data_IF_794256177465
#
_entry.id   IF_794256177465
#
_cell.length_a   1.000
_cell.length_b   1.000
_cell.length_c   1.000
_cell.angle_alpha   90.00
_cell.angle_beta   90.00
_cell.angle_gamma   90.00
#
_symmetry.space_group_name_H-M   'P 1'
#
loop_
_entity.id
_entity.type
_entity.pdbx_description
1 polymer ?
#
# COMPACT_ATOMS: atom_id res chain seq x y z
N UNK A 1 16.45 -11.72 -2.76
CA UNK A 1 15.55 -10.78 -2.94
C UNK A 1 16.11 -9.12 -3.39
N UNK A 2 15.64 -8.70 -4.08
CA UNK A 2 15.89 -7.36 -4.59
C UNK A 2 15.07 -6.20 -3.61
N UNK A 3 15.81 -5.59 -2.59
CA UNK A 3 15.29 -4.86 -1.38
C UNK A 3 13.72 -3.82 -2.52
N UNK A 4 12.72 -4.03 -1.52
CA UNK A 4 11.57 -2.44 -2.11
C UNK A 4 12.05 -1.14 -1.96
N UNK A 5 11.99 -0.55 -3.10
CA UNK A 5 12.49 0.82 -3.15
C UNK A 5 11.25 1.80 -2.79
N UNK A 6 9.69 1.31 -3.00
CA UNK A 6 8.66 2.37 -3.17
C UNK A 6 7.51 1.21 -2.68
N UNK A 7 6.53 1.88 -2.04
CA UNK A 7 5.31 1.22 -1.34
C UNK A 7 4.37 2.37 -2.07
N UNK A 8 2.75 1.63 -1.88
CA UNK A 8 1.80 2.78 -2.09
C UNK A 8 1.25 1.66 -1.67
N UNK A 9 0.59 2.65 -0.06
CA UNK A 9 -0.77 1.96 0.59
C UNK A 9 -2.25 2.37 0.01
N UNK A 10 -2.98 1.85 -0.22
CA UNK A 10 -4.46 2.14 -0.28
C UNK A 10 -5.18 2.24 0.34
N UNK A 11 -5.93 3.37 1.09
CA UNK A 11 -7.04 3.12 2.15
C UNK A 11 -8.50 3.44 1.89
N UNK A 12 -9.49 2.95 1.86
CA UNK A 12 -10.89 3.09 1.83
C UNK A 12 -10.97 3.39 3.56
N UNK A 13 -11.52 4.85 3.83
CA UNK A 13 -12.34 4.80 5.18
C UNK A 13 -13.37 4.00 5.60
N UNK A 14 -13.41 2.86 5.93
CA UNK A 14 -14.95 2.69 6.39
C UNK A 14 -15.07 2.31 8.56
N UNK A 15 -13.96 2.02 8.73
CA UNK A 15 -13.91 2.45 9.96
C UNK A 15 -13.27 3.30 11.10
N UNK A 16 -13.63 4.73 10.20
CA UNK A 16 -13.11 6.08 10.59
C UNK A 16 -11.80 6.03 11.19
N UNK A 17 -11.85 6.30 12.15
CA UNK A 17 -10.17 6.05 12.67
C UNK A 17 -9.10 4.89 13.13
N UNK A 18 -9.86 3.71 12.88
CA UNK A 18 -9.17 2.05 12.87
C UNK A 18 -8.54 1.86 11.16
N UNK A 19 -8.96 2.24 10.58
CA UNK A 19 -8.76 1.91 9.03
C UNK A 19 -7.73 3.06 8.75
N UNK A 20 -7.81 4.17 9.20
CA UNK A 20 -6.98 5.69 8.85
C UNK A 20 -5.49 5.14 9.42
N UNK A 21 -5.98 5.61 10.76
CA UNK A 21 -4.51 5.23 12.12
C UNK A 21 -4.06 3.77 11.51
N UNK A 22 -4.48 2.51 10.98
CA UNK A 22 -3.81 1.37 10.87
C UNK A 22 -2.83 1.82 9.32
N UNK A 23 -3.79 2.36 8.70
CA UNK A 23 -2.67 2.72 7.48
C UNK A 23 -1.53 3.47 7.95
N UNK A 24 -2.00 4.22 8.74
CA UNK A 24 -0.82 5.23 8.71
C UNK A 24 0.43 4.52 9.83
N UNK A 25 -0.01 3.78 10.50
CA UNK A 25 1.06 3.16 11.45
C UNK A 25 1.81 2.35 10.50
N UNK A 26 1.14 1.05 9.68
CA UNK A 26 1.50 0.53 8.47
C UNK A 26 2.91 1.28 7.43
N UNK A 27 2.16 2.56 7.16
CA UNK A 27 3.26 2.84 6.24
C UNK A 27 4.43 3.59 6.98
N UNK A 28 4.75 4.04 8.46
CA UNK A 28 5.51 4.36 9.50
C UNK A 28 6.09 3.52 9.56
N UNK A 29 6.22 2.29 9.36
CA UNK A 29 6.60 0.59 9.73
C UNK A 29 7.64 0.50 8.40
N UNK A 30 6.68 0.50 7.09
CA UNK A 30 7.43 0.60 5.95
C UNK A 30 8.68 1.39 5.61
N UNK A 31 8.90 2.65 6.25
CA UNK A 31 10.03 3.39 6.44
C UNK A 31 10.90 3.14 7.08
N UNK A 32 9.96 2.32 8.48
CA UNK A 32 11.09 2.43 9.58
C UNK A 32 12.01 0.95 9.09
N UNK A 33 11.31 0.16 8.18
CA UNK A 33 11.86 -1.35 7.59
C UNK A 33 12.86 -0.69 6.65
N UNK A 34 13.31 0.90 6.20
CA UNK A 34 14.24 0.88 5.47
C UNK A 34 13.22 0.85 4.13
N UNK A 35 11.78 0.87 3.57
CA UNK A 35 11.39 0.97 2.19
C UNK A 35 11.90 2.47 2.05
N UNK A 36 12.46 3.54 1.14
CA UNK A 36 12.74 4.82 0.90
C UNK A 36 11.30 5.30 0.61
N UNK A 37 10.90 5.32 -0.08
CA UNK A 37 8.82 5.67 -0.89
C UNK A 37 8.36 4.98 -0.68
N UNK A 38 6.76 5.50 0.84
CA UNK A 38 5.77 4.91 1.18
C UNK A 38 5.10 6.06 0.80
N UNK A 39 4.06 5.75 0.23
CA UNK A 39 2.97 6.83 0.06
C UNK A 39 1.37 6.12 0.20
N UNK A 40 0.63 6.88 1.52
CA UNK A 40 -0.88 6.50 1.78
C UNK A 40 -1.09 7.25 0.93
N UNK A 41 -2.46 6.66 0.06
CA UNK A 41 -3.44 7.29 -0.85
C UNK A 41 -4.38 7.02 -0.08
N UNK A 42 -5.29 8.09 0.61
CA UNK A 42 -6.56 7.56 1.71
C UNK A 42 -7.66 8.38 1.02
N UNK A 43 -8.70 8.42 1.29
CA UNK A 43 -10.36 8.81 0.39
C UNK A 43 -11.15 10.11 1.74
N UNK A 44 -10.41 9.56 2.80
CA UNK A 44 -10.69 10.79 3.85
C UNK A 44 -9.65 11.03 4.70
N UNK A 45 -8.60 11.86 3.83
CA UNK A 45 -7.30 12.59 4.82
C UNK A 45 -7.62 13.25 5.80
N UNK A 46 -8.93 13.74 6.39
CA UNK A 46 -9.34 14.55 7.27
C UNK A 46 -9.67 13.70 8.62
N UNK A 47 -9.67 12.65 8.74
CA UNK A 47 -9.69 11.43 9.50
C UNK A 47 -8.00 11.70 10.17
N UNK A 48 -7.21 11.89 9.52
CA UNK A 48 -5.80 11.82 9.69
C UNK A 48 -5.54 13.11 10.56
N UNK A 49 -6.11 14.35 9.98
CA UNK A 49 -5.68 15.63 10.52
C UNK A 49 -6.65 15.20 12.19
N UNK A 50 -7.47 14.86 12.06
CA UNK A 50 -8.07 14.30 13.25
C UNK A 50 -7.06 13.50 14.65
N UNK A 51 -6.33 12.50 13.55
CA UNK A 51 -5.44 11.70 14.63
C UNK A 51 -4.54 12.37 15.21
N UNK A 52 -3.92 13.54 14.13
CA UNK A 52 -2.39 14.29 14.26
C UNK A 52 -3.06 15.67 15.31
N UNK A 53 -4.45 16.16 15.55
CA UNK A 53 -4.45 17.20 15.92
C UNK A 53 -4.17 18.40 15.21
N UNK A 54 -3.89 18.04 14.02
CA UNK A 54 -3.19 18.98 13.05
C UNK A 54 -4.07 20.06 11.93
N UNK A 55 -4.27 21.20 11.64
CA UNK A 55 -4.65 21.88 10.84
C UNK A 55 -4.53 22.19 9.24
N UNK A 56 -3.94 20.76 9.03
CA UNK A 56 -3.87 20.90 7.97
C UNK A 56 -2.94 19.58 7.30
N UNK A 57 -2.91 18.59 6.23
CA UNK A 57 -2.12 17.82 5.84
C UNK A 57 -1.01 18.02 5.19
N UNK A 58 -0.02 17.72 6.07
CA UNK A 58 1.47 17.50 5.20
C UNK A 58 1.30 16.33 3.67
N UNK A 59 1.81 16.30 2.22
CA UNK A 59 1.99 16.25 1.49
C UNK A 59 2.77 14.97 1.94
N UNK A 60 3.68 15.34 2.91
CA UNK A 60 5.33 14.68 2.87
C UNK A 60 5.17 14.47 4.78
N UNK A 61 4.99 14.00 5.59
CA UNK A 61 5.38 13.86 6.97
C UNK A 61 6.69 14.22 7.21
N UNK A 62 7.02 15.24 8.18
CA UNK A 62 8.21 15.93 8.66
C UNK A 62 9.16 14.47 9.44
N UNK A 63 8.36 13.74 10.41
CA UNK A 63 8.93 13.10 10.76
C UNK A 63 9.26 11.57 10.66
N UNK A 64 8.05 11.20 9.66
CA UNK A 64 7.80 9.62 9.32
C UNK A 64 8.26 9.58 7.87
N UNK A 65 8.43 11.03 7.08
CA UNK A 65 8.86 10.67 5.61
C UNK A 65 7.92 10.28 4.57
N UNK A 66 6.83 9.75 5.62
CA UNK A 66 5.09 9.01 4.43
C UNK A 66 4.99 10.26 3.76
N UNK A 67 4.66 10.14 2.81
CA UNK A 67 3.77 10.78 1.11
C UNK A 67 2.25 10.55 1.80
N UNK A 68 1.21 11.74 1.86
CA UNK A 68 -0.13 11.09 2.37
C UNK A 68 -0.43 11.96 0.95
N UNK A 69 -1.67 11.20 -0.11
CA UNK A 69 -1.86 11.81 -1.05
C UNK A 69 -3.33 11.63 -0.98
N UNK A 70 -4.55 12.67 -1.28
CA UNK A 70 -5.77 12.13 -1.24
C UNK A 70 -6.24 11.04 -2.33
N UNK A 71 -7.10 10.49 -1.91
CA UNK A 71 -7.50 9.53 -3.31
C UNK A 71 -8.28 9.94 -5.02
N UNK A 72 -8.80 11.26 -4.50
CA UNK A 72 -9.54 12.21 -5.79
C UNK A 72 -8.29 12.61 -6.35
N UNK A 73 -7.44 13.24 -5.76
CA UNK A 73 -5.92 14.19 -5.96
C UNK A 73 -5.12 12.95 -6.85
N UNK A 74 -5.23 11.87 -6.13
CA UNK A 74 -4.61 10.65 -7.17
C UNK A 74 -5.13 10.12 -8.37
N UNK A 75 -6.14 10.05 -8.51
CA UNK A 75 -7.11 9.69 -9.23
C UNK A 75 -7.20 11.10 -10.69
N UNK A 76 -7.45 11.84 -10.19
CA UNK A 76 -7.37 12.92 -11.56
C UNK A 76 -6.16 13.34 -12.05
N UNK A 77 -4.96 12.85 -10.76
CA UNK A 77 -3.49 13.12 -11.74
C UNK A 77 -3.29 11.96 -12.76
N UNK A 78 -3.48 10.96 -12.20
CA UNK A 78 -3.41 9.74 -13.27
C UNK A 78 -4.24 9.83 -14.77
N UNK A 79 -5.56 9.82 -14.33
CA UNK A 79 -6.24 10.95 -15.44
C UNK A 79 -5.88 11.82 -16.21
N UNK A 80 -4.94 12.70 -15.81
CA UNK A 80 -4.75 13.84 -16.57
C UNK A 80 -3.52 13.40 -17.17
N UNK A 81 -2.66 13.19 -16.50
CA UNK A 81 -1.16 12.98 -17.05
C UNK A 81 -0.95 11.24 -17.70
N UNK A 82 -1.63 10.44 -17.45
CA UNK A 82 -1.95 9.26 -18.10
C UNK A 82 -0.47 8.74 -17.55
N UNK A 83 -0.54 7.16 -17.82
CA UNK A 83 0.52 6.53 -17.28
C UNK A 83 1.13 5.82 -18.53
N UNK A 84 0.63 5.60 -19.91
CA UNK A 84 1.04 4.98 -21.19
C UNK A 84 2.25 5.95 -21.59
N UNK A 85 2.62 6.95 -21.85
CA UNK A 85 3.89 8.04 -22.00
C UNK A 85 4.65 7.93 -21.25
N UNK A 86 4.48 7.72 -19.55
CA UNK A 86 5.50 7.61 -18.77
C UNK A 86 5.83 6.39 -18.62
N UNK A 87 5.15 5.06 -18.83
CA UNK A 87 5.78 3.96 -19.01
C UNK A 87 6.81 3.76 -19.94
N UNK A 88 6.17 4.47 -21.21
CA UNK A 88 7.18 4.26 -22.09
C UNK A 88 8.51 5.01 -22.31
N UNK A 89 8.23 5.88 -21.29
CA UNK A 89 9.58 6.92 -21.25
C UNK A 89 10.33 6.38 -20.14
N UNK A 90 9.93 5.32 -19.38
CA UNK A 90 10.73 4.52 -18.23
C UNK A 90 10.53 5.29 -16.51
N UNK A 91 9.31 6.64 -16.50
CA UNK A 91 8.96 7.11 -15.70
C UNK A 91 7.78 6.29 -15.03
N UNK A 92 8.44 5.75 -13.66
CA UNK A 92 7.63 4.86 -12.60
C UNK A 92 7.63 5.68 -11.53
N UNK A 93 7.58 6.61 -11.41
CA UNK A 93 7.82 7.70 -9.97
C UNK A 93 6.09 6.82 -9.03
N UNK A 94 5.27 6.48 -10.03
CA UNK A 94 3.70 6.48 -9.22
C UNK A 94 3.58 5.23 -9.41
N UNK A 95 4.10 4.21 -9.68
CA UNK A 95 4.15 2.61 -9.75
C UNK A 95 4.98 2.31 -8.39
N UNK A 96 4.80 1.04 -7.72
CA UNK A 96 4.81 0.89 -6.47
C UNK A 96 6.28 -0.80 -6.37
N UNK A 97 7.19 -1.22 -5.50
CA UNK A 97 7.50 -2.66 -5.66
C UNK A 97 6.40 -3.20 -4.44
N UNK A 98 5.84 -2.20 -3.70
CA UNK A 98 4.75 -2.72 -2.64
C UNK A 98 3.60 -2.37 -3.07
N UNK A 99 2.62 -3.04 -3.30
CA UNK A 99 1.25 -2.75 -3.60
C UNK A 99 0.47 -2.94 -2.27
N UNK A 100 -0.23 -2.34 -1.84
CA UNK A 100 -0.94 -3.00 -0.21
C UNK A 100 -2.54 -2.00 -0.58
N UNK A 101 -3.43 -3.33 -0.47
CA UNK A 101 -4.94 -2.55 -0.51
C UNK A 101 -5.24 -3.13 0.70
N UNK A 102 -5.16 -1.67 1.65
CA UNK A 102 -6.57 -1.54 2.74
C UNK A 102 -7.65 -2.42 3.00
N UNK A 103 -8.01 -3.72 3.52
CA UNK A 103 -9.35 -4.09 3.90
C UNK A 103 -10.12 -3.88 2.28
N UNK A 104 -9.40 -4.26 1.61
CA UNK A 104 -10.01 -4.94 0.54
C UNK A 104 -10.72 -3.78 -0.26
N UNK A 105 -10.08 -2.34 -0.06
CA UNK A 105 -10.40 -1.03 -0.18
C UNK A 105 -10.38 -1.00 -2.04
N UNK A 106 -10.27 -2.21 -3.14
CA UNK A 106 -9.86 -2.23 -4.52
C UNK A 106 -8.87 -0.53 -4.88
N UNK A 107 -7.53 -0.67 -5.45
CA UNK A 107 -6.83 0.24 -5.79
C UNK A 107 -7.76 1.27 -6.94
N UNK A 108 -7.57 2.15 -7.38
CA UNK A 108 -8.39 3.20 -8.54
C UNK A 108 -8.03 1.89 -9.87
N UNK A 109 -8.75 2.11 -10.67
CA UNK A 109 -8.66 1.02 -11.77
C UNK A 109 -7.63 1.71 -12.74
N UNK A 110 -7.54 2.98 -13.25
CA UNK A 110 -6.44 3.47 -13.97
C UNK A 110 -4.94 3.24 -13.53
N UNK A 111 -4.86 2.87 -12.07
CA UNK A 111 -3.62 2.74 -11.09
C UNK A 111 -3.20 0.82 -11.64
N UNK A 112 -4.53 -0.25 -11.32
CA UNK A 112 -4.62 -1.45 -11.82
C UNK A 112 -3.91 -1.57 -13.45
N UNK A 113 -4.77 -0.49 -14.42
CA UNK A 113 -4.35 -0.33 -15.70
C UNK A 113 -3.08 -0.41 -15.90
N UNK A 114 -2.86 0.27 -15.36
CA UNK A 114 -0.93 0.86 -15.30
C UNK A 114 -0.15 0.01 -14.99
N UNK A 115 -0.45 -0.94 -13.92
CA UNK A 115 0.20 -1.93 -13.97
C UNK A 115 0.39 -3.14 -14.60
N UNK A 116 -0.93 -3.32 -14.97
CA UNK A 116 -1.02 -4.68 -15.93
C UNK A 116 -0.08 -4.13 -17.40
N UNK A 117 -0.40 -2.81 -17.78
CA UNK A 117 0.30 -2.37 -19.04
C UNK A 117 2.06 -2.48 -19.12
N UNK A 118 2.60 -2.10 -17.73
CA UNK A 118 3.78 -2.55 -17.63
C UNK A 118 4.27 -4.34 -17.29
N UNK A 119 3.58 -4.88 -16.78
CA UNK A 119 3.66 -6.33 -16.55
C UNK A 119 3.78 -6.71 -18.02
N UNK A 120 2.90 -6.26 -18.75
CA UNK A 120 2.66 -7.07 -20.37
C UNK A 120 4.24 -6.52 -21.29
N UNK A 121 4.19 -5.06 -20.60
CA UNK A 121 6.02 -4.72 -21.68
C UNK A 121 7.21 -5.45 -21.29
N UNK A 122 6.98 -5.74 -19.56
CA UNK A 122 8.43 -6.43 -19.11
C UNK A 122 8.30 -7.84 -19.11
N UNK A 123 7.42 -8.51 -19.47
CA UNK A 123 7.20 -10.39 -18.94
C UNK A 123 7.67 -10.58 -20.46
N UNK A 124 7.71 -9.79 -21.58
CA UNK A 124 8.21 -10.20 -22.97
C UNK A 124 9.43 -10.28 -23.36
N UNK A 125 10.31 -9.14 -22.25
CA UNK A 125 12.00 -9.18 -22.27
C UNK A 125 12.18 -10.24 -21.62
N UNK A 126 13.91 -10.66 -22.07
CA UNK A 126 14.33 -12.01 -21.68
C UNK A 126 14.93 -11.14 -20.22
N UNK A 127 14.41 -12.23 -19.13
CA UNK A 127 14.55 -11.55 -17.81
C UNK A 127 15.92 -11.89 -17.58
N UNK A 128 17.21 -12.39 -18.11
CA UNK A 128 18.26 -12.49 -18.46
C UNK A 128 19.11 -11.06 -18.21
N UNK A 129 18.25 -10.13 -18.54
CA UNK A 129 19.03 -8.79 -19.67
C UNK A 129 18.46 -7.82 -18.11
N UNK A 130 17.61 -7.70 -17.15
CA UNK A 130 16.95 -6.92 -16.24
C UNK A 130 18.04 -7.07 -14.75
N UNK A 131 19.14 -6.40 -15.07
CA UNK A 131 19.87 -5.70 -13.61
C UNK A 131 19.54 -4.24 -13.94
N UNK A 132 18.78 -3.90 -14.98
CA UNK A 132 18.28 -2.23 -15.61
C UNK A 132 16.83 -2.38 -14.66
N UNK A 133 16.73 -1.93 -13.16
CA UNK A 133 15.90 -0.49 -12.73
C UNK A 133 14.52 -0.98 -12.66
N UNK A 134 13.62 -2.17 -13.61
CA UNK A 134 12.38 -2.50 -13.20
C UNK A 134 11.85 -2.54 -11.67
N UNK A 135 10.18 -2.77 -12.14
CA UNK A 135 9.73 -3.01 -10.84
C UNK A 135 9.05 -4.50 -10.51
N UNK A 136 9.75 -4.71 -9.65
CA UNK A 136 9.02 -6.46 -8.83
C UNK A 136 7.91 -6.06 -8.22
N UNK A 137 6.85 -5.92 -8.57
CA UNK A 137 5.50 -5.94 -7.68
C UNK A 137 4.97 -6.85 -6.84
N UNK A 138 4.78 -6.49 -5.81
CA UNK A 138 4.37 -7.53 -4.80
C UNK A 138 2.90 -6.58 -4.50
N UNK A 139 1.76 -7.22 -4.55
CA UNK A 139 0.70 -6.91 -3.96
C UNK A 139 0.12 -7.80 -3.05
N UNK A 140 -0.39 -6.95 -2.11
CA UNK A 140 -1.00 -7.29 -0.72
C UNK A 140 -2.31 -7.17 -0.65
N UNK A 141 -3.18 -7.85 -0.34
CA UNK A 141 -4.82 -7.55 0.03
C UNK A 141 -4.80 -7.82 1.60
N UNK A 142 -4.45 -6.45 2.44
CA UNK A 142 -4.31 -6.84 4.10
C UNK A 142 -5.97 -6.90 4.35
N UNK A 143 -6.48 -7.67 5.34
CA UNK A 143 -7.34 -8.16 6.73
C UNK A 143 -7.36 -7.72 7.95
N UNK A 144 -8.47 -7.31 8.50
CA UNK A 144 -8.45 -7.27 9.48
C UNK A 144 -7.94 -8.37 10.40
N UNK A 145 -7.49 -8.11 11.63
CA UNK A 145 -6.99 -8.78 12.41
C UNK A 145 -7.64 -9.93 12.48
N UNK A 146 -7.18 -10.96 13.20
CA UNK A 146 -7.92 -12.22 13.11
C UNK A 146 -7.41 -12.74 13.62
N UNK A 147 -8.49 -13.84 14.58
CA UNK A 147 -8.00 -14.78 15.89
C UNK A 147 -7.83 -16.11 15.77
N UNK A 148 -8.98 -15.92 14.92
CA UNK A 148 -9.48 -17.43 14.32
C UNK A 148 -8.50 -18.36 13.56
N UNK A 149 -8.67 -19.51 13.66
CA UNK A 149 -7.63 -20.57 13.04
C UNK A 149 -7.76 -20.44 11.65
N UNK A 150 -8.59 -19.90 11.10
CA UNK A 150 -8.48 -19.86 9.86
C UNK A 150 -8.01 -19.06 9.04
N UNK A 151 -7.24 -17.58 10.04
CA UNK A 151 -6.55 -16.97 10.02
C UNK A 151 -5.03 -17.67 8.87
N UNK A 152 -4.70 -18.45 9.93
CA UNK A 152 -3.25 -19.45 9.41
C UNK A 152 -3.50 -20.19 8.10
N UNK A 153 -4.63 -20.64 7.22
CA UNK A 153 -4.68 -20.85 5.85
C UNK A 153 -5.22 -20.03 5.16
N UNK A 154 -5.30 -18.98 5.71
CA UNK A 154 -6.16 -17.81 4.32
C UNK A 154 -4.38 -17.12 4.18
N UNK A 155 -4.17 -16.24 5.18
CA UNK A 155 -2.34 -16.00 5.32
C UNK A 155 -1.16 -16.53 4.18
N UNK A 156 -1.30 -15.56 3.16
CA UNK A 156 -0.25 -15.36 2.19
C UNK A 156 -0.58 -16.44 0.67
N UNK A 157 -2.32 -16.76 1.37
CA UNK A 157 -2.93 -17.21 -0.15
C UNK A 157 -3.11 -16.75 -1.16
N UNK A 158 -3.34 -16.75 -2.49
CA UNK A 158 -3.87 -15.67 -3.43
C UNK A 158 -4.90 -15.26 -2.95
N UNK A 159 -5.43 -13.81 -3.51
CA UNK A 159 -6.50 -12.91 -3.71
C UNK A 159 -7.14 -13.03 -4.45
N UNK A 160 -7.69 -14.21 -5.27
CA UNK A 160 -8.52 -13.63 -6.23
C UNK A 160 -9.45 -12.60 -6.32
N UNK A 161 -9.85 -11.82 -7.20
CA UNK A 161 -10.85 -10.78 -7.24
C UNK A 161 -11.65 -11.64 -8.42
N UNK A 162 -12.95 -11.74 -8.41
CA UNK A 162 -14.13 -11.15 -9.40
C UNK A 162 -14.11 -10.72 -10.50
N UNK A 163 -14.04 -9.87 -10.19
CA UNK A 163 -13.75 -8.40 -10.66
C UNK A 163 -12.52 -7.76 -11.50
N UNK A 164 -11.06 -8.43 -11.12
CA UNK A 164 -10.28 -8.21 -11.77
C UNK A 164 -9.43 -9.55 -12.37
N UNK A 165 -9.60 -9.33 -13.38
CA UNK A 165 -8.67 -11.02 -14.18
C UNK A 165 -7.53 -10.82 -14.84
N UNK A 166 -6.91 -9.76 -14.65
CA UNK A 166 -5.63 -9.30 -15.35
C UNK A 166 -4.64 -10.16 -14.88
N UNK A 167 -3.68 -10.21 -15.39
CA UNK A 167 -2.39 -10.83 -14.94
C UNK A 167 -1.72 -10.70 -13.89
N UNK A 168 -1.89 -9.44 -13.65
CA UNK A 168 -1.31 -8.71 -12.10
C UNK A 168 -1.78 -9.19 -11.33
N UNK A 169 -3.60 -8.68 -11.56
CA UNK A 169 -3.94 -9.42 -10.26
C UNK A 169 -4.12 -10.15 -9.53
N UNK A 170 -3.88 -11.65 -10.26
CA UNK A 170 -3.28 -13.12 -10.31
C UNK A 170 -2.51 -12.84 -9.69
N UNK A 171 -1.11 -12.17 -9.09
CA UNK A 171 -0.01 -12.00 -8.30
C UNK A 171 -0.66 -11.48 -6.74
N UNK A 172 -2.04 -11.09 -6.55
CA UNK A 172 -2.46 -10.70 -5.22
C UNK A 172 -2.63 -11.88 -4.41
N UNK A 173 -1.65 -11.77 -3.07
CA UNK A 173 -2.00 -12.20 -1.91
C UNK A 173 -2.80 -11.78 -0.59
N UNK A 174 -3.52 -12.47 0.00
CA UNK A 174 -4.16 -12.33 1.59
C UNK A 174 -3.05 -11.98 2.23
N UNK A 175 -3.12 -10.63 3.02
CA UNK A 175 -2.17 -10.73 3.97
C UNK A 175 -2.71 -10.35 5.97
N UNK A 176 -3.93 -11.46 6.60
CA UNK A 176 -4.02 -11.63 7.38
C UNK A 176 -3.05 -11.14 8.69
N UNK A 177 -3.27 -9.96 9.58
CA UNK A 177 -2.74 -9.75 10.82
C UNK A 177 -3.21 -10.85 11.71
N UNK A 178 -2.40 -11.46 12.59
CA UNK A 178 -2.87 -12.58 14.15
C UNK A 178 -1.79 -12.49 14.74
N UNK A 179 -2.08 -12.95 15.97
CA UNK A 179 -1.20 -14.15 16.82
C UNK A 179 -0.44 -14.98 16.73
N UNK A 180 -0.76 -15.78 15.87
CA UNK A 180 -0.18 -17.13 15.55
C UNK A 180 1.28 -16.88 14.60
N UNK A 181 2.34 -18.13 14.60
CA UNK A 181 3.36 -17.59 13.76
C UNK A 181 3.12 -18.26 12.01
N UNK A 182 1.83 -17.99 12.06
CA UNK A 182 1.40 -18.78 10.49
C UNK A 182 0.45 -17.79 9.93
N UNK A 183 0.41 -16.47 10.32
CA UNK A 183 -0.20 -15.34 9.81
C UNK A 183 0.63 -14.33 10.11
N UNK A 184 0.37 -12.92 9.90
CA UNK A 184 1.22 -11.97 8.96
C UNK A 184 1.60 -11.31 10.37
N UNK A 185 1.40 -11.83 11.76
CA UNK A 185 1.81 -11.16 13.06
C UNK A 185 0.98 -9.85 12.89
N UNK A 186 1.49 -9.19 14.08
CA UNK A 186 1.37 -7.80 14.71
C UNK A 186 2.09 -6.46 13.92
N UNK A 187 1.59 -5.23 13.94
CA UNK A 187 2.02 -4.01 13.73
C UNK A 187 2.44 -3.64 14.95
N UNK A 188 3.97 -3.64 15.49
CA UNK A 188 4.58 -2.92 16.62
C UNK A 188 5.62 -1.90 15.98
N UNK A 189 4.79 -1.22 17.27
CA UNK A 189 5.58 0.48 17.27
C UNK A 189 6.99 -0.26 18.08
N UNK A 190 7.53 1.37 18.32
CA UNK A 190 8.88 1.66 19.70
C UNK A 190 7.50 1.90 20.57
N UNK A 191 7.16 0.82 21.40
CA UNK A 191 6.34 1.25 22.78
C UNK A 191 6.60 2.28 23.61
N UNK A 192 6.18 3.36 23.57
CA UNK A 192 6.44 4.48 24.61
C UNK A 192 4.92 4.09 25.32
N UNK A 193 5.21 3.79 26.47
CA UNK A 193 4.41 3.94 27.89
C UNK A 193 3.36 5.71 27.88
N UNK A 194 2.31 5.84 27.09
CA UNK A 194 1.42 6.58 27.24
C UNK A 194 0.84 6.52 28.53
N UNK A 195 1.41 7.72 29.25
CA UNK A 195 0.77 8.31 30.88
C UNK A 195 -1.14 8.73 30.46
N UNK A 196 -1.63 8.53 31.16
CA UNK A 196 -3.09 9.42 31.08
C UNK A 196 -2.96 10.85 30.90
N UNK A 197 -1.71 11.34 30.99
CA UNK A 197 -2.05 13.19 31.14
C UNK A 197 -1.64 12.90 28.97
N UNK A 198 -0.99 12.25 28.50
CA UNK A 198 -0.80 12.06 27.00
C UNK A 198 -2.19 11.60 26.16
N UNK A 199 -2.67 10.40 27.03
CA UNK A 199 -4.43 9.81 26.49
C UNK A 199 -5.17 11.13 26.01
N UNK A 200 -5.27 12.00 27.02
CA UNK A 200 -6.47 12.96 26.95
C UNK A 200 -6.04 14.24 25.75
#
# INVERSE_FOLDING_TARGET
MRRARSAIVFCRVVDHFGDAAFSWRLCCALKNCGVPSVTLIIDRPEVLLALHQADKLLTISRESGVRVLPWEEAEQRWAREGFADRLENGDLADLADIVIEAFVCEPPTCYIQALTDYHCITDGRDKRRSDSGGIDVQWFTLDYLATESWADEAHARRSPSPRLNDAIAQRRRWFVPGFSTRTGGLLHGSWRHIDEVRRR
#
